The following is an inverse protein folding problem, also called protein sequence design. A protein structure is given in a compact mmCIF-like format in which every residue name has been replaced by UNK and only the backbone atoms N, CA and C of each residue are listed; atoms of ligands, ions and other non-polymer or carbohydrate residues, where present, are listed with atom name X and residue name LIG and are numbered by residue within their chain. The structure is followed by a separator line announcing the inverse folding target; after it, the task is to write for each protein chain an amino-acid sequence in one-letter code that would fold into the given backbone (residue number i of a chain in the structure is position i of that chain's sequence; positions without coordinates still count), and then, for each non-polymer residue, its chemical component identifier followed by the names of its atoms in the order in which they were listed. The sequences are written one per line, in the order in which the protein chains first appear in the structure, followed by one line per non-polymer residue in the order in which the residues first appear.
data_IF_957056490938
#
_entry.id   IF_957056490938
#
_cell.length_a   1.000
_cell.length_b   1.000
_cell.length_c   1.000
_cell.angle_alpha   90.00
_cell.angle_beta   90.00
_cell.angle_gamma   90.00
#
_symmetry.space_group_name_H-M   'P 1'
#
loop_
_entity.id
_entity.type
_entity.pdbx_description
1 polymer ?
#
# COMPACT_ATOMS: atom_id res chain seq x y z
N UNK A 1 -7.44 -14.86 -26.92
CA UNK A 1 -8.04 -15.31 -25.40
C UNK A 1 -9.43 -16.72 -25.44
N UNK A 2 -9.03 -17.22 -24.48
CA UNK A 2 -10.02 -18.50 -23.80
C UNK A 2 -11.53 -18.09 -24.48
N UNK A 3 -11.67 -19.12 -25.52
CA UNK A 3 -13.34 -19.25 -25.77
C UNK A 3 -13.96 -19.99 -25.05
N UNK A 4 -15.36 -20.46 -24.88
CA UNK A 4 -16.35 -21.50 -24.17
C UNK A 4 -16.07 -22.62 -24.54
N UNK A 5 -15.49 -23.39 -25.66
CA UNK A 5 -15.50 -24.38 -26.45
C UNK A 5 -13.95 -24.84 -25.84
N UNK A 6 -13.35 -24.27 -25.29
CA UNK A 6 -11.76 -24.25 -25.33
C UNK A 6 -12.20 -25.51 -24.03
N UNK A 7 -10.63 -26.36 -23.71
CA UNK A 7 -10.25 -27.29 -22.98
C UNK A 7 -9.95 -26.85 -21.86
N UNK A 8 -10.31 -26.79 -20.35
CA UNK A 8 -9.67 -26.69 -19.27
C UNK A 8 -8.04 -26.95 -19.09
N UNK A 9 -7.29 -28.25 -20.13
CA UNK A 9 -5.82 -28.27 -19.60
C UNK A 9 -5.22 -27.02 -20.30
N UNK A 10 -5.52 -26.16 -21.40
CA UNK A 10 -5.03 -24.90 -21.99
C UNK A 10 -5.39 -23.81 -20.76
N UNK A 11 -6.48 -23.36 -20.27
CA UNK A 11 -6.58 -22.97 -19.44
C UNK A 11 -5.72 -22.75 -18.27
N UNK A 12 -5.62 -24.07 -17.92
CA UNK A 12 -4.69 -24.74 -16.55
C UNK A 12 -3.29 -24.12 -16.79
N UNK A 13 -2.53 -24.39 -18.46
CA UNK A 13 -0.85 -24.13 -18.47
C UNK A 13 -1.31 -22.56 -18.86
N UNK A 14 -2.33 -21.63 -19.38
CA UNK A 14 -2.09 -20.22 -19.54
C UNK A 14 -2.22 -19.49 -18.13
N UNK A 15 -3.15 -20.18 -16.81
CA UNK A 15 -2.54 -19.81 -15.71
C UNK A 15 -1.49 -19.99 -14.77
N UNK A 16 -0.89 -20.97 -14.87
CA UNK A 16 0.01 -21.66 -14.48
C UNK A 16 1.43 -20.57 -15.17
N UNK A 17 1.86 -20.61 -16.36
CA UNK A 17 2.78 -19.82 -17.00
C UNK A 17 2.69 -18.47 -16.64
N UNK A 18 1.50 -18.04 -16.62
CA UNK A 18 1.14 -16.13 -16.73
C UNK A 18 0.95 -16.22 -15.10
N UNK A 19 1.11 -16.84 -14.52
CA UNK A 19 0.93 -17.00 -12.80
C UNK A 19 -1.33 -16.04 -12.79
N UNK A 20 -1.91 -16.53 -13.60
CA UNK A 20 -3.48 -15.98 -13.38
C UNK A 20 -4.28 -17.06 -12.51
N UNK A 21 -4.66 -15.99 -12.09
CA UNK A 21 -5.94 -16.60 -10.72
C UNK A 21 -6.84 -17.24 -11.37
N UNK A 22 -7.51 -16.27 -12.43
CA UNK A 22 -8.52 -15.92 -13.41
C UNK A 22 -8.10 -15.64 -14.44
N UNK A 23 -8.96 -16.35 -15.46
CA UNK A 23 -8.99 -15.77 -17.15
C UNK A 23 -10.44 -15.65 -17.79
N UNK A 24 -10.07 -14.47 -18.19
CA UNK A 24 -11.82 -13.93 -19.07
C UNK A 24 -12.11 -15.56 -19.63
N UNK A 25 -13.37 -15.75 -20.18
CA UNK A 25 -14.01 -16.63 -21.59
C UNK A 25 -14.83 -15.22 -22.16
N UNK A 26 -14.30 -15.66 -23.46
CA UNK A 26 -14.65 -14.45 -24.50
C UNK A 26 -15.61 -15.05 -25.59
N UNK A 27 -16.33 -14.33 -26.31
CA UNK A 27 -16.59 -14.62 -27.84
C UNK A 27 -16.00 -13.31 -28.70
N UNK A 28 -15.10 -13.31 -28.89
CA UNK A 28 -14.60 -11.75 -29.67
C UNK A 28 -14.52 -10.56 -28.56
N UNK A 29 -13.87 -9.62 -28.70
CA UNK A 29 -13.44 -8.53 -27.82
C UNK A 29 -14.79 -7.33 -27.39
N UNK A 30 -16.06 -8.06 -27.61
CA UNK A 30 -17.12 -6.99 -26.83
C UNK A 30 -17.72 -8.18 -26.49
N UNK A 31 -18.09 -9.47 -25.88
CA UNK A 31 -18.92 -10.47 -25.63
C UNK A 31 -18.27 -10.96 -24.68
N UNK A 32 -17.87 -10.79 -23.61
CA UNK A 32 -17.59 -11.59 -22.24
C UNK A 32 -18.69 -12.64 -21.90
N UNK A 33 -18.62 -13.80 -21.96
CA UNK A 33 -18.78 -14.70 -21.45
C UNK A 33 -18.86 -15.05 -19.67
N UNK A 34 -18.04 -15.19 -18.93
CA UNK A 34 -18.02 -15.24 -17.66
C UNK A 34 -16.56 -14.77 -17.69
N UNK A 35 -16.02 -16.05 -16.26
CA UNK A 35 -14.55 -16.06 -16.09
C UNK A 35 -14.74 -17.28 -15.72
N UNK A 36 -13.15 -17.75 -15.69
CA UNK A 36 -13.01 -18.77 -15.33
C UNK A 36 -11.84 -18.59 -14.08
N UNK A 37 -11.69 -19.78 -12.69
CA UNK A 37 -10.66 -19.50 -11.78
C UNK A 37 -10.34 -20.99 -11.12
N UNK A 38 -9.28 -21.04 -10.58
CA UNK A 38 -9.05 -21.95 -9.89
C UNK A 38 -9.74 -22.68 -8.99
N UNK A 39 -10.70 -22.04 -8.27
CA UNK A 39 -11.92 -22.51 -7.68
C UNK A 39 -12.92 -22.89 -8.53
N UNK A 40 -13.24 -22.32 -9.54
CA UNK A 40 -14.71 -22.74 -10.79
C UNK A 40 -14.23 -24.08 -11.01
N UNK A 41 -12.61 -23.93 -11.24
CA UNK A 41 -12.13 -25.47 -11.91
C UNK A 41 -12.29 -26.23 -11.26
N UNK A 42 -12.05 -26.26 -9.69
CA UNK A 42 -11.73 -27.23 -8.87
C UNK A 42 -13.16 -27.68 -8.63
N UNK A 43 -14.23 -27.03 -8.59
CA UNK A 43 -15.60 -27.09 -8.24
C UNK A 43 -16.34 -28.00 -9.63
N UNK A 44 -16.06 -27.14 -10.97
CA UNK A 44 -16.89 -28.21 -12.10
C UNK A 44 -16.22 -30.17 -11.97
N UNK A 45 -14.59 -30.11 -11.44
CA UNK A 45 -14.37 -31.20 -11.20
C UNK A 45 -14.86 -31.96 -10.52
N UNK A 46 -15.04 -31.37 -9.05
CA UNK A 46 -16.05 -32.30 -7.96
C UNK A 46 -17.56 -32.36 -8.41
N UNK A 47 -17.79 -31.66 -9.61
CA UNK A 47 -19.39 -32.24 -9.62
C UNK A 47 -19.31 -32.76 -10.96
N UNK A 48 -18.16 -33.38 -11.35
CA UNK A 48 -18.59 -34.14 -12.54
C UNK A 48 -18.24 -33.40 -14.22
N UNK A 49 -18.37 -32.17 -13.92
CA UNK A 49 -18.26 -31.39 -15.10
C UNK A 49 -17.13 -30.83 -15.68
N UNK A 50 -16.50 -31.60 -16.39
CA UNK A 50 -14.99 -30.95 -16.90
C UNK A 50 -14.29 -30.86 -17.76
N UNK A 51 -15.02 -31.16 -18.71
CA UNK A 51 -14.53 -31.24 -20.76
C UNK A 51 -14.45 -29.76 -21.13
N UNK A 52 -15.20 -28.81 -20.54
CA UNK A 52 -14.92 -27.45 -21.22
C UNK A 52 -14.95 -26.39 -20.53
N UNK A 53 -14.27 -25.01 -21.09
CA UNK A 53 -14.26 -23.93 -20.24
C UNK A 53 -15.51 -23.35 -19.64
N UNK A 54 -16.58 -23.63 -20.59
CA UNK A 54 -17.89 -23.43 -20.44
C UNK A 54 -18.58 -24.12 -18.86
N UNK A 55 -18.07 -25.55 -18.61
CA UNK A 55 -18.49 -25.96 -17.25
C UNK A 55 -17.66 -25.65 -15.98
N UNK A 56 -16.71 -24.87 -15.96
CA UNK A 56 -16.15 -24.08 -15.28
C UNK A 56 -16.66 -22.56 -15.30
N UNK A 57 -17.25 -22.06 -16.69
CA UNK A 57 -17.20 -20.54 -16.86
C UNK A 57 -18.58 -19.60 -15.56
N UNK A 58 -17.94 -18.76 -14.66
CA UNK A 58 -19.05 -18.26 -13.77
C UNK A 58 -19.27 -16.96 -14.11
N UNK A 59 -20.32 -16.17 -14.11
CA UNK A 59 -20.92 -14.97 -14.31
C UNK A 59 -19.62 -14.05 -13.82
N UNK A 60 -19.17 -12.95 -14.66
CA UNK A 60 -18.59 -12.17 -14.08
C UNK A 60 -19.00 -10.97 -14.33
N UNK A 61 -18.56 -9.69 -13.01
CA UNK A 61 -19.17 -8.30 -12.98
C UNK A 61 -18.57 -7.41 -14.27
N UNK A 62 -19.00 -6.33 -14.95
CA UNK A 62 -18.61 -5.73 -15.98
C UNK A 62 -18.79 -4.26 -15.30
N UNK A 63 -18.02 -3.20 -15.39
CA UNK A 63 -18.14 -1.50 -15.35
C UNK A 63 -17.32 -1.31 -16.38
N UNK A 64 -17.94 0.25 -16.32
CA UNK A 64 -17.43 1.22 -17.09
C UNK A 64 -15.76 1.94 -16.97
N UNK A 65 -15.00 2.01 -17.77
CA UNK A 65 -14.01 2.63 -17.62
C UNK A 65 -13.82 3.64 -16.63
N UNK A 66 -14.81 4.61 -16.78
CA UNK A 66 -15.42 5.61 -16.26
C UNK A 66 -16.23 5.51 -14.90
N UNK A 67 -16.03 4.63 -14.52
CA UNK A 67 -16.91 3.77 -13.52
C UNK A 67 -16.19 4.18 -11.73
N UNK A 68 -17.22 5.06 -10.88
CA UNK A 68 -15.82 5.10 -9.85
C UNK A 68 -15.46 3.98 -9.28
N UNK A 69 -14.29 4.08 -8.60
CA UNK A 69 -13.46 2.73 -7.86
C UNK A 69 -14.16 2.49 -6.70
N UNK A 70 -14.37 3.60 -5.72
CA UNK A 70 -14.95 3.44 -4.05
C UNK A 70 -16.04 2.53 -4.48
N UNK A 71 -16.84 2.90 -5.52
CA UNK A 71 -18.40 2.16 -5.18
C UNK A 71 -18.13 0.12 -5.55
N UNK A 72 -16.90 0.21 -6.27
CA UNK A 72 -16.63 -0.99 -7.20
C UNK A 72 -15.79 -1.83 -6.38
N UNK A 73 -15.58 -1.57 -5.42
CA UNK A 73 -14.49 -2.68 -4.47
C UNK A 73 -15.52 -3.62 -4.15
N UNK A 74 -17.17 -3.58 -3.07
CA UNK A 74 -17.36 -5.03 -3.22
C UNK A 74 -17.40 -5.69 -3.86
N UNK A 75 -17.84 -5.30 -5.10
CA UNK A 75 -18.03 -6.09 -5.89
C UNK A 75 -16.78 -7.55 -6.51
N UNK A 76 -15.67 -6.32 -6.39
CA UNK A 76 -14.49 -6.87 -6.52
C UNK A 76 -13.85 -7.98 -6.00
N UNK A 77 -14.15 -7.52 -4.44
CA UNK A 77 -14.36 -8.93 -3.29
C UNK A 77 -14.98 -9.60 -3.13
N UNK A 78 -16.30 -9.57 -3.86
CA UNK A 78 -17.59 -10.39 -4.03
C UNK A 78 -16.89 -11.70 -5.04
N UNK A 79 -16.58 -11.17 -5.94
CA UNK A 79 -16.01 -11.84 -7.27
C UNK A 79 -14.71 -11.97 -7.45
N UNK A 80 -13.95 -11.40 -6.51
CA UNK A 80 -12.33 -11.64 -6.84
C UNK A 80 -11.79 -10.44 -7.83
N UNK A 81 -12.56 -10.32 -8.78
CA UNK A 81 -12.61 -9.01 -9.58
C UNK A 81 -13.50 -8.65 -10.43
N UNK A 82 -13.39 -7.50 -11.38
CA UNK A 82 -14.48 -7.04 -12.09
C UNK A 82 -13.69 -6.57 -13.84
N UNK A 83 -14.62 -6.96 -15.00
CA UNK A 83 -14.08 -7.00 -15.60
C UNK A 83 -14.55 -5.02 -16.15
N UNK A 84 -13.79 -4.76 -17.07
CA UNK A 84 -13.71 -2.91 -17.22
C UNK A 84 -13.96 -2.95 -18.93
N UNK A 85 -15.15 -2.05 -19.29
CA UNK A 85 -15.62 -1.67 -20.37
C UNK A 85 -15.09 -0.53 -20.98
N UNK A 86 -14.20 -0.55 -22.02
CA UNK A 86 -13.41 0.89 -22.82
C UNK A 86 -15.30 1.87 -23.21
N UNK A 87 -14.59 3.08 -23.52
CA UNK A 87 -15.44 3.78 -24.25
C UNK A 87 -16.34 3.03 -25.61
N UNK A 88 -15.29 2.29 -26.50
CA UNK A 88 -16.00 1.85 -27.51
C UNK A 88 -17.16 0.00 -26.91
N UNK A 89 -17.15 0.09 -25.56
CA UNK A 89 -17.35 -0.71 -24.97
C UNK A 89 -17.11 -3.08 -25.78
N UNK A 90 -15.86 -2.44 -24.98
CA UNK A 90 -14.93 -3.52 -25.58
C UNK A 90 -13.71 -3.90 -23.96
N UNK A 91 -14.42 -5.34 -23.73
CA UNK A 91 -13.28 -5.46 -22.55
C UNK A 91 -12.19 -5.29 -22.91
N UNK A 92 -11.16 -4.77 -21.99
CA UNK A 92 -9.94 -3.49 -22.23
C UNK A 92 -9.62 -4.28 -20.89
N UNK A 93 -9.78 -4.83 -19.86
CA UNK A 93 -9.04 -5.58 -18.72
C UNK A 93 -9.85 -5.82 -17.74
N UNK A 94 -9.11 -6.31 -16.77
CA UNK A 94 -9.80 -6.91 -15.12
C UNK A 94 -9.27 -5.74 -14.29
N UNK A 95 -9.99 -5.31 -12.93
CA UNK A 95 -9.39 -5.54 -11.60
C UNK A 95 -9.71 -6.00 -10.61
N UNK A 96 -8.41 -6.49 -10.21
CA UNK A 96 -8.68 -7.62 -8.82
C UNK A 96 -8.56 -7.02 -7.37
N UNK A 97 -9.08 -7.75 -6.47
CA UNK A 97 -8.20 -7.18 -5.12
C UNK A 97 -6.97 -7.38 -4.73
N UNK A 98 -6.05 -8.11 -5.69
CA UNK A 98 -4.60 -7.62 -5.64
C UNK A 98 -4.09 -6.48 -6.24
N UNK A 99 -4.89 -5.55 -7.40
CA UNK A 99 -4.58 -4.36 -7.79
C UNK A 99 -4.77 -3.48 -6.71
N UNK A 100 -5.87 -3.92 -6.13
CA UNK A 100 -6.35 -2.83 -5.39
C UNK A 100 -5.27 -2.53 -4.25
N UNK A 101 -5.02 -3.73 -3.74
CA UNK A 101 -3.99 -4.18 -2.48
C UNK A 101 -2.62 -3.41 -2.71
N UNK A 102 -1.87 -3.22 -4.51
CA UNK A 102 -0.75 -3.07 -4.68
C UNK A 102 -0.90 -1.17 -5.07
N UNK A 103 -2.03 -0.44 -5.15
CA UNK A 103 -2.64 0.65 -4.82
C UNK A 103 -2.45 1.19 -3.90
N UNK A 104 -3.40 0.34 -3.22
CA UNK A 104 -3.64 0.66 -1.66
C UNK A 104 -2.07 1.05 -0.97
N UNK A 105 -1.14 -0.38 -1.03
CA UNK A 105 0.42 -0.24 -0.99
C UNK A 105 0.97 1.17 -1.47
N UNK A 106 1.02 1.36 -2.60
CA UNK A 106 1.65 2.83 -2.95
C UNK A 106 0.94 4.19 -2.58
N UNK A 107 -0.05 4.26 -2.30
CA UNK A 107 -0.79 5.23 -1.84
C UNK A 107 -0.38 5.85 -0.52
N UNK A 108 -0.73 4.23 0.42
CA UNK A 108 -0.54 4.68 2.12
C UNK A 108 0.89 4.10 2.47
N UNK A 109 1.34 3.16 2.04
CA UNK A 109 2.74 3.18 2.33
C UNK A 109 3.80 4.13 2.99
N UNK A 110 3.81 5.23 2.03
CA UNK A 110 4.59 6.29 2.40
C UNK A 110 4.05 7.32 3.64
N UNK A 111 2.76 6.89 3.75
CA UNK A 111 2.07 7.56 5.37
C UNK A 111 2.67 6.36 6.61
N UNK A 112 2.46 5.45 6.09
CA UNK A 112 2.39 4.68 7.48
C UNK A 112 4.31 4.13 7.50
N UNK A 113 4.87 4.28 6.74
CA UNK A 113 6.64 4.26 7.00
C UNK A 113 6.97 6.25 7.24
N UNK A 114 6.24 7.00 7.38
CA UNK A 114 6.39 8.21 8.23
C UNK A 114 5.83 7.86 9.27
N UNK A 115 5.05 7.20 9.66
CA UNK A 115 4.48 7.39 10.99
C UNK A 115 5.05 6.16 11.99
N UNK A 116 5.65 5.13 11.19
CA UNK A 116 6.55 4.39 11.76
C UNK A 116 7.64 5.18 12.51
N UNK A 117 8.63 5.93 11.83
CA UNK A 117 9.81 7.21 11.89
C UNK A 117 9.27 7.97 12.87
N UNK A 118 8.12 8.56 13.15
CA UNK A 118 7.58 9.20 14.10
C UNK A 118 7.15 8.60 15.14
N UNK A 119 7.00 7.30 15.39
CA UNK A 119 6.61 6.44 16.42
C UNK A 119 8.19 5.95 17.09
N UNK A 120 9.49 5.95 16.12
CA UNK A 120 10.47 5.74 16.75
C UNK A 120 11.48 6.64 17.48
N UNK A 121 11.08 7.68 16.56
CA UNK A 121 11.78 9.16 17.11
C UNK A 121 11.10 9.46 18.69
N UNK A 122 10.17 9.08 19.07
CA UNK A 122 8.65 9.35 20.11
C UNK A 122 9.72 8.54 21.35
N UNK A 123 9.64 7.44 21.04
CA UNK A 123 10.52 6.19 21.96
C UNK A 123 11.69 6.74 22.29
N UNK A 124 12.33 7.24 21.59
CA UNK A 124 14.01 7.96 21.27
C UNK A 124 13.53 9.19 22.51
N UNK A 125 12.82 10.45 22.67
CA UNK A 125 12.24 11.34 23.36
C UNK A 125 12.05 10.81 24.52
N UNK A 126 11.47 9.78 24.69
CA UNK A 126 11.17 9.33 25.69
C UNK A 126 12.26 8.84 26.72
N UNK A 127 13.55 8.04 26.07
CA UNK A 127 14.79 8.05 26.38
C UNK A 127 15.60 9.08 27.39
N UNK A 128 15.43 10.45 25.97
CA UNK A 128 16.26 11.59 26.23
C UNK A 128 15.69 12.42 27.48
N UNK A 129 14.40 12.20 27.41
CA UNK A 129 13.16 13.60 28.32
C UNK A 129 12.56 12.42 29.44
N UNK A 130 12.99 11.56 30.45
CA UNK A 130 12.51 10.67 31.09
C UNK A 130 11.25 11.51 32.47
N UNK A 131 11.27 12.76 32.12
CA UNK A 131 10.51 13.42 33.26
C UNK A 131 9.94 14.02 32.26
N UNK A 132 8.75 14.49 32.48
CA UNK A 132 7.27 15.53 31.77
C UNK A 132 8.11 17.11 31.86
N UNK A 133 9.17 17.58 33.07
CA UNK A 133 9.47 18.79 33.21
C UNK A 133 10.77 18.54 32.16
N UNK A 134 11.53 17.79 31.85
CA UNK A 134 12.18 17.77 30.87
C UNK A 134 11.93 17.71 29.14
N UNK A 135 11.04 17.12 29.17
CA UNK A 135 10.38 17.00 27.69
C UNK A 135 9.48 18.78 27.86
N UNK A 136 8.87 19.29 28.50
CA UNK A 136 8.73 20.33 28.36
C UNK A 136 9.62 21.49 28.42
N UNK A 137 10.77 20.94 28.98
CA UNK A 137 11.78 22.06 28.75
C UNK A 137 11.92 21.97 27.46
N UNK A 138 12.63 20.59 26.97
CA UNK A 138 13.36 20.74 25.40
C UNK A 138 12.05 20.99 24.10
N UNK A 139 10.99 20.81 24.57
CA UNK A 139 10.03 21.01 23.21
C UNK A 139 9.30 22.82 23.53
N UNK A 140 9.41 23.06 24.69
CA UNK A 140 8.64 24.37 24.37
C UNK A 140 7.23 23.87 25.02
N UNK A 141 6.78 23.14 24.81
CA UNK A 141 5.20 23.01 24.91
C UNK A 141 4.85 22.43 26.43
N UNK A 142 3.95 23.54 27.18
CA UNK A 142 3.77 23.52 28.87
C UNK A 142 2.66 22.22 28.78
N UNK A 143 2.29 21.91 27.75
CA UNK A 143 0.46 21.17 27.70
C UNK A 143 1.38 19.67 27.32
N UNK A 144 2.46 19.36 27.11
CA UNK A 144 3.16 17.82 27.12
C UNK A 144 2.97 17.19 27.79
N UNK A 145 2.68 16.09 27.85
CA UNK A 145 2.46 14.96 28.99
C UNK A 145 3.51 13.59 29.05
N UNK A 146 3.15 13.35 27.12
CA UNK A 146 3.59 12.45 26.74
C UNK A 146 4.87 12.89 25.56
N UNK A 147 5.50 12.01 25.17
CA UNK A 147 6.47 11.94 24.04
C UNK A 147 5.04 11.92 23.37
N UNK A 148 3.75 11.40 22.30
CA UNK A 148 2.77 11.41 22.03
C UNK A 148 2.27 12.47 21.75
N UNK A 149 2.31 13.34 22.66
CA UNK A 149 1.60 14.76 22.57
C UNK A 149 2.42 15.73 21.63
N UNK A 150 3.81 15.49 21.21
CA UNK A 150 4.41 16.22 20.21
C UNK A 150 4.16 16.12 18.11
N UNK A 151 4.14 17.37 18.23
CA UNK A 151 4.35 17.53 16.72
C UNK A 151 5.84 17.07 16.40
N UNK A 152 5.99 16.46 14.73
CA UNK A 152 7.43 16.60 14.82
C UNK A 152 8.31 17.53 14.79
N UNK A 153 7.69 18.62 14.53
CA UNK A 153 8.61 20.36 15.01
C UNK A 153 9.05 20.27 16.36
N UNK A 154 8.26 19.44 17.21
CA UNK A 154 8.62 19.69 18.48
C UNK A 154 9.41 18.26 18.77
N UNK A 155 9.65 16.99 18.09
CA UNK A 155 10.78 16.45 18.38
C UNK A 155 11.59 16.39 18.30
N UNK A 156 11.89 17.42 16.90
CA UNK A 156 13.31 17.67 16.30
C UNK A 156 13.92 18.96 17.22
N UNK A 157 13.03 19.78 18.15
CA UNK A 157 13.75 20.44 19.26
C UNK A 157 14.21 19.82 20.18
N UNK A 158 13.82 18.58 20.71
CA UNK A 158 14.54 17.39 21.57
C UNK A 158 15.55 17.40 21.07
N UNK A 159 15.94 16.83 19.65
CA UNK A 159 16.93 16.03 18.88
C UNK A 159 17.76 17.29 19.09
N UNK A 160 17.67 18.45 18.73
CA UNK A 160 17.94 19.65 18.36
C UNK A 160 19.53 20.14 19.70
N UNK A 161 18.60 19.69 21.05
CA UNK A 161 19.64 20.11 22.04
C UNK A 161 20.67 19.09 22.00
N UNK A 162 22.00 19.90 22.60
CA UNK A 162 22.85 18.72 22.33
C UNK A 162 23.00 17.96 23.67
N UNK A 163 22.65 18.87 25.03
CA UNK A 163 22.94 17.68 26.25
C UNK A 163 21.65 16.99 26.02
N UNK A 164 20.81 16.63 25.04
CA UNK A 164 20.30 15.56 25.04
C UNK A 164 20.05 14.62 24.02
N UNK A 165 20.95 14.89 23.22
CA UNK A 165 21.51 14.11 21.64
C UNK A 165 22.42 13.39 22.62
N UNK A 166 23.22 13.74 23.31
CA UNK A 166 24.20 13.11 24.33
C UNK A 166 23.93 11.68 24.96
N UNK A 167 22.49 11.75 25.30
CA UNK A 167 21.81 10.66 26.26
C UNK A 167 21.81 9.09 25.40
N UNK A 168 21.42 9.13 24.33
CA UNK A 168 21.74 8.11 23.53
C UNK A 168 23.38 7.33 23.36
N UNK A 169 24.09 8.32 23.35
CA UNK A 169 25.43 8.10 23.25
C UNK A 169 25.46 7.68 21.69
N UNK A 170 24.97 7.70 20.91
CA UNK A 170 25.09 8.11 19.32
C UNK A 170 26.39 8.07 18.52
N UNK A 171 27.34 7.45 17.99
CA UNK A 171 28.30 7.63 17.52
C UNK A 171 27.89 8.04 15.69
N UNK A 172 26.96 8.83 16.26
CA UNK A 172 26.79 9.95 14.00
C UNK A 172 26.99 11.73 14.78
N UNK A 173 26.98 12.48 13.47
CA UNK A 173 26.97 13.88 13.72
C UNK A 173 25.78 14.28 13.82
N UNK A 174 25.87 15.23 14.78
CA UNK A 174 24.76 16.01 15.08
C UNK A 174 23.68 16.28 14.22
N UNK A 175 24.33 17.02 13.59
CA UNK A 175 24.21 18.14 12.40
C UNK A 175 23.61 17.59 11.39
N UNK A 176 24.12 16.44 11.45
CA UNK A 176 23.84 16.12 9.74
C UNK A 176 21.96 14.34 9.89
N UNK A 177 22.08 14.16 11.42
CA UNK A 177 20.63 13.80 11.86
C UNK A 177 19.64 14.96 12.06
N UNK A 178 19.45 16.09 12.58
CA UNK A 178 18.89 17.16 13.08
C UNK A 178 18.20 17.14 10.87
N UNK A 179 19.76 17.73 10.28
CA UNK A 179 19.42 17.91 9.10
C UNK A 179 17.92 16.83 7.99
N UNK A 180 18.73 15.65 8.30
CA UNK A 180 17.44 13.96 7.65
C UNK A 180 16.28 14.54 8.48
N UNK A 181 16.45 14.66 9.57
CA UNK A 181 15.22 14.66 10.53
C UNK A 181 14.46 15.74 9.77
N UNK A 182 14.85 16.99 9.59
CA UNK A 182 14.01 17.97 9.14
C UNK A 182 13.45 17.93 7.39
N UNK A 183 14.07 17.48 6.75
CA UNK A 183 13.76 16.55 5.07
C UNK A 183 12.94 15.87 4.98
N UNK A 184 12.50 15.16 6.02
CA UNK A 184 11.43 13.78 6.56
C UNK A 184 10.78 14.98 6.93
N UNK A 185 10.66 15.81 7.64
CA UNK A 185 9.21 16.97 8.36
C UNK A 185 8.87 17.53 6.91
N UNK A 186 9.42 17.91 6.40
CA UNK A 186 9.12 18.36 4.66
C UNK A 186 8.05 17.04 4.31
N UNK A 187 8.90 16.35 3.79
CA UNK A 187 7.68 15.28 3.16
C UNK A 187 6.59 15.01 3.76
N UNK A 188 6.84 14.63 5.08
CA UNK A 188 5.80 14.27 6.01
C UNK A 188 4.56 15.91 5.50
N UNK A 189 4.89 16.68 5.66
CA UNK A 189 3.89 18.03 5.17
C UNK A 189 3.41 17.88 3.84
N UNK A 190 3.89 17.55 3.19
CA UNK A 190 3.62 17.08 1.40
C UNK A 190 2.99 16.02 1.33
N UNK A 191 3.37 14.87 2.21
CA UNK A 191 2.13 13.66 2.47
C UNK A 191 1.32 13.86 3.09
N UNK A 192 0.66 14.91 4.00
CA UNK A 192 -0.31 15.33 5.30
C UNK A 192 -1.12 16.37 5.00
N UNK A 193 -1.04 16.59 3.46
CA UNK A 193 -1.83 17.86 2.72
C UNK A 193 -2.29 17.17 1.18
N UNK A 194 -2.48 15.85 1.21
CA UNK A 194 -2.85 14.98 0.11
C UNK A 194 -2.82 15.89 -1.16
N UNK A 195 -1.49 16.03 -1.12
CA UNK A 195 -1.46 16.65 -2.89
C UNK A 195 -1.62 15.37 -3.74
N UNK A 196 -1.82 15.91 -5.05
CA UNK A 196 -2.56 14.58 -6.15
C UNK A 196 -1.86 14.18 -6.82
N UNK A 197 -0.25 14.84 -6.08
CA UNK A 197 1.01 13.98 -7.13
C UNK A 197 1.32 13.08 -5.70
N UNK A 198 1.97 11.76 -6.37
CA UNK A 198 2.79 10.76 -5.86
C UNK A 198 4.01 11.82 -5.10
N UNK A 199 4.53 11.00 -4.11
CA UNK A 199 6.19 11.08 -4.06
C UNK A 199 6.84 10.82 -5.20
N UNK A 200 7.36 11.88 -5.26
CA UNK A 200 9.26 11.58 -5.93
C UNK A 200 9.56 10.03 -5.46
N UNK A 201 10.41 9.53 -6.41
CA UNK A 201 11.44 8.25 -6.24
C UNK A 201 12.44 8.69 -5.62
N UNK A 202 12.83 9.70 -5.63
CA UNK A 202 13.93 10.57 -4.37
C UNK A 202 13.33 10.78 -3.10
N UNK A 203 11.68 11.04 -2.87
CA UNK A 203 11.19 11.70 -1.78
C UNK A 203 11.31 10.01 -0.76
N UNK A 204 10.34 9.30 -1.46
CA UNK A 204 10.73 8.24 -1.73
C UNK A 204 11.63 7.09 -0.76
N UNK A 205 13.03 7.33 -1.86
CA UNK A 205 13.90 6.71 -0.99
C UNK A 205 14.73 7.56 -0.07
N UNK A 206 14.26 8.73 -0.26
CA UNK A 206 14.72 9.41 1.57
C UNK A 206 14.30 9.10 2.63
N UNK A 207 12.94 8.43 2.68
CA UNK A 207 11.96 7.87 3.83
C UNK A 207 12.37 6.63 3.69
N UNK A 208 12.44 5.77 2.97
CA UNK A 208 12.77 4.49 3.20
C UNK A 208 14.50 4.46 3.99
N UNK A 209 15.25 4.87 3.27
CA UNK A 209 16.93 5.53 3.91
C UNK A 209 16.29 5.55 5.34
N UNK A 210 16.09 6.89 5.73
CA UNK A 210 15.74 7.50 6.72
C UNK A 210 15.09 6.17 8.09
N UNK A 211 14.07 5.25 7.34
CA UNK A 211 13.42 4.82 8.28
C UNK A 211 14.05 3.32 8.60
N UNK A 212 14.98 2.58 7.86
CA UNK A 212 16.03 1.79 7.91
C UNK A 212 16.58 2.92 8.72
N UNK A 213 17.48 3.51 8.62
CA UNK A 213 18.29 4.14 9.90
C UNK A 213 18.09 3.77 11.04
N UNK A 214 16.66 4.59 11.06
CA UNK A 214 15.85 4.79 12.78
C UNK A 214 15.59 3.63 12.98
N UNK A 215 15.30 2.26 12.07
CA UNK A 215 14.95 1.43 12.88
C UNK A 215 16.04 0.48 13.61
N UNK A 216 17.79 0.82 12.71
CA UNK A 216 18.85 -0.41 13.16
C UNK A 216 18.99 1.02 14.41
N UNK A 217 18.76 2.14 14.77
CA UNK A 217 19.37 3.11 16.04
C UNK A 217 18.39 2.60 16.53
N UNK A 218 17.14 2.69 16.56
CA UNK A 218 15.89 2.99 17.46
C UNK A 218 14.82 1.94 17.72
N UNK A 219 15.16 0.94 18.37
CA UNK A 219 14.89 -0.86 18.35
C UNK A 219 13.63 -0.32 18.69
#
# INVERSE_FOLDING_TARGET
MPVPTDDLQRARIVMLERNFSQLPVMSGPYVLKGVVSWQSIALAHAGGKCDTLADATLPAPEVSIEAELLPTIPDINRHNCVFVRDTDQKISGLVTAADLSLEFGRLTGPFLLLGEIERRLRRSVDRMCPTVGELRGATGYSKAKAPDDLTIGQIIRVFKEPERWARPKWELPHDGFVEKLDEIRRIRNDVAHFRPNPLTDDQRQQVESFAGMVKSLLP
#
